data_IF_451295720280
#
_entry.id   IF_451295720280
#
_cell.length_a   1.000
_cell.length_b   1.000
_cell.length_c   1.000
_cell.angle_alpha   90.00
_cell.angle_beta   90.00
_cell.angle_gamma   90.00
#
_symmetry.space_group_name_H-M   'P 1'
#
loop_
_entity.id
_entity.type
_entity.pdbx_description
1 polymer ?
#
# COMPACT_ATOMS: atom_id res chain seq x y z
N UNK A 1 -0.53 -2.45 -27.48
CA UNK A 1 -0.67 -1.23 -25.91
C UNK A 1 0.47 -2.50 -25.27
N UNK A 2 -0.21 -3.66 -24.34
CA UNK A 2 -0.04 -4.89 -23.69
C UNK A 2 1.67 -5.18 -24.45
N UNK A 3 1.74 -5.38 -25.40
CA UNK A 3 3.38 -6.64 -25.99
C UNK A 3 4.15 -5.01 -25.97
N UNK A 4 3.65 -3.94 -26.07
CA UNK A 4 5.18 -2.47 -25.97
C UNK A 4 5.82 -2.72 -24.55
N UNK A 5 4.39 -2.72 -23.75
CA UNK A 5 5.29 -2.94 -22.25
C UNK A 5 5.13 -3.84 -21.51
N UNK A 6 5.00 -4.73 -22.69
CA UNK A 6 5.33 -6.47 -21.32
C UNK A 6 4.64 -6.88 -20.53
N UNK A 7 3.32 -6.20 -20.62
CA UNK A 7 2.35 -5.93 -19.46
C UNK A 7 1.61 -7.54 -20.21
N UNK A 8 1.43 -8.57 -19.50
CA UNK A 8 0.29 -10.01 -19.25
C UNK A 8 -0.71 -9.70 -18.33
N UNK A 9 -1.87 -10.40 -18.71
CA UNK A 9 -3.07 -10.07 -18.44
C UNK A 9 -3.30 -10.12 -16.67
N UNK A 10 -4.21 -9.75 -16.37
CA UNK A 10 -3.98 -9.87 -14.71
C UNK A 10 -2.42 -9.39 -14.09
N UNK A 11 -1.60 -9.28 -14.53
CA UNK A 11 -0.40 -8.40 -14.11
C UNK A 11 -0.48 -7.50 -12.97
N UNK A 12 0.45 -7.80 -12.02
CA UNK A 12 0.82 -6.58 -11.03
C UNK A 12 2.11 -6.60 -10.72
N UNK A 13 2.82 -5.13 -11.57
CA UNK A 13 4.07 -4.90 -11.66
C UNK A 13 4.36 -3.76 -10.97
N UNK A 14 5.80 -3.75 -11.08
CA UNK A 14 6.55 -2.32 -10.38
C UNK A 14 6.97 -1.29 -11.78
N UNK A 15 6.74 -0.40 -11.82
CA UNK A 15 7.00 0.78 -13.14
C UNK A 15 8.69 0.63 -12.84
N UNK A 16 8.67 0.24 -14.45
CA UNK A 16 10.54 0.68 -14.43
C UNK A 16 10.75 1.60 -15.42
N UNK A 17 11.80 1.65 -15.81
CA UNK A 17 12.35 3.00 -17.18
C UNK A 17 11.55 2.99 -18.16
N UNK A 18 11.12 1.70 -18.76
CA UNK A 18 10.15 1.58 -20.24
C UNK A 18 8.91 1.91 -19.60
N UNK A 19 8.45 1.62 -18.56
CA UNK A 19 6.74 2.50 -18.62
C UNK A 19 6.57 4.11 -17.88
N UNK A 20 7.42 4.45 -17.86
CA UNK A 20 7.46 6.00 -18.24
C UNK A 20 6.88 6.46 -19.20
N UNK A 21 6.55 6.03 -20.52
CA UNK A 21 5.74 6.59 -21.52
C UNK A 21 4.60 6.11 -21.50
N UNK A 22 3.97 4.87 -20.49
CA UNK A 22 3.03 4.37 -20.54
C UNK A 22 1.92 5.14 -19.90
N UNK A 23 2.50 6.32 -18.41
CA UNK A 23 1.16 6.59 -18.11
C UNK A 23 0.91 8.32 -18.96
N UNK A 24 1.99 8.63 -19.46
CA UNK A 24 1.39 9.83 -20.75
C UNK A 24 1.03 9.29 -21.73
N UNK A 25 0.98 8.07 -22.65
CA UNK A 25 0.25 7.38 -23.69
C UNK A 25 -0.79 6.76 -23.37
N UNK A 26 -1.58 6.56 -21.92
CA UNK A 26 -2.68 6.31 -21.27
C UNK A 26 -3.55 7.48 -21.06
N UNK A 27 -3.24 8.83 -20.84
CA UNK A 27 -3.76 10.15 -20.87
C UNK A 27 -4.18 10.44 -22.24
N UNK A 28 -3.11 10.09 -23.49
CA UNK A 28 -2.91 10.93 -24.63
C UNK A 28 -4.00 10.31 -25.49
N UNK A 29 -4.01 8.82 -25.40
CA UNK A 29 -4.98 7.86 -26.03
C UNK A 29 -6.43 7.23 -26.07
N UNK A 30 -6.34 7.43 -24.34
CA UNK A 30 -7.74 6.64 -24.24
C UNK A 30 -8.13 7.89 -23.07
N UNK A 31 -9.75 7.24 -22.70
CA UNK A 31 -10.16 7.78 -21.37
C UNK A 31 -9.60 7.47 -20.32
N UNK A 32 -9.40 8.30 -19.20
CA UNK A 32 -8.77 7.90 -17.89
C UNK A 32 -10.16 8.65 -17.01
N UNK A 33 -9.74 7.72 -15.86
CA UNK A 33 -10.37 7.91 -15.09
C UNK A 33 -9.24 7.90 -13.55
N UNK A 34 -9.48 9.18 -12.85
CA UNK A 34 -8.82 9.36 -11.54
C UNK A 34 -9.23 9.23 -10.44
N UNK A 35 -8.91 7.97 -9.47
CA UNK A 35 -9.33 7.24 -8.35
C UNK A 35 -8.13 7.00 -7.50
N UNK A 36 -8.72 7.77 -5.99
CA UNK A 36 -7.45 7.39 -4.83
C UNK A 36 -7.74 6.05 -4.86
N UNK A 37 -6.45 5.52 -4.91
CA UNK A 37 -6.17 3.96 -4.51
C UNK A 37 -4.85 3.34 -3.47
N UNK A 38 -4.59 2.82 -3.58
CA UNK A 38 -3.56 2.19 -2.38
C UNK A 38 -3.80 0.92 -1.64
N UNK A 39 -3.31 0.19 -2.18
CA UNK A 39 -4.05 -1.29 -1.38
C UNK A 39 -4.43 -1.35 -0.17
N UNK A 40 -3.61 -1.12 0.79
CA UNK A 40 -3.53 -0.50 2.13
C UNK A 40 -4.71 0.32 2.81
N UNK A 41 -5.08 1.61 1.70
CA UNK A 41 -5.56 2.86 2.21
C UNK A 41 -7.57 2.26 1.50
N UNK A 42 -7.52 1.42 0.53
CA UNK A 42 -8.37 0.65 0.08
C UNK A 42 -9.23 -0.19 1.19
N UNK A 43 -8.61 -1.04 1.85
CA UNK A 43 -9.15 -2.20 2.46
C UNK A 43 -9.49 -1.36 4.06
N UNK A 44 -8.27 -0.37 4.62
CA UNK A 44 -8.44 0.50 5.83
C UNK A 44 -10.42 1.56 5.70
N UNK A 45 -10.43 1.70 4.37
CA UNK A 45 -12.19 2.17 3.53
C UNK A 45 -12.69 1.28 3.66
N UNK A 46 -12.99 0.33 3.29
CA UNK A 46 -13.71 -0.51 3.81
C UNK A 46 -13.69 -0.97 4.99
N UNK A 47 -13.25 -0.88 5.61
CA UNK A 47 -13.06 -1.89 6.99
C UNK A 47 -13.81 -0.52 8.12
N UNK A 48 -13.87 0.50 7.57
CA UNK A 48 -14.44 2.06 8.07
C UNK A 48 -15.49 1.72 7.59
N UNK A 49 -15.70 1.46 6.46
CA UNK A 49 -17.30 1.68 6.16
C UNK A 49 -18.20 0.46 6.74
N UNK A 50 -17.46 -0.70 6.64
CA UNK A 50 -17.91 -1.72 7.57
C UNK A 50 -18.58 -2.34 8.80
N UNK A 51 -17.71 -1.44 9.69
CA UNK A 51 -17.55 -1.34 11.05
C UNK A 51 -18.65 -0.21 11.20
N UNK A 52 -19.30 0.63 10.17
CA UNK A 52 -20.11 1.63 10.56
C UNK A 52 -20.09 2.45 11.82
N UNK A 53 -18.82 2.64 12.26
CA UNK A 53 -18.53 3.58 13.42
C UNK A 53 -18.78 5.69 13.41
N UNK A 54 -19.26 5.96 14.08
CA UNK A 54 -19.97 7.21 14.19
C UNK A 54 -18.22 8.20 14.22
N UNK A 55 -17.25 7.37 14.72
CA UNK A 55 -16.11 7.95 14.75
C UNK A 55 -15.24 7.55 13.76
N UNK A 56 -13.92 7.81 13.69
CA UNK A 56 -12.73 6.96 13.02
C UNK A 56 -11.75 5.99 14.04
N UNK A 57 -12.67 5.06 13.45
CA UNK A 57 -12.06 3.43 14.19
C UNK A 57 -11.00 2.87 13.67
N UNK A 58 -10.92 3.08 11.86
CA UNK A 58 -9.95 2.68 11.22
C UNK A 58 -8.58 4.03 11.08
N UNK A 59 -7.16 3.27 11.63
CA UNK A 59 -6.20 4.62 11.12
C UNK A 59 -5.20 3.73 10.17
N UNK A 60 -4.86 5.22 9.11
CA UNK A 60 -4.22 4.50 8.19
C UNK A 60 -2.66 5.41 8.10
N UNK A 61 -1.57 4.78 8.32
CA UNK A 61 -0.34 5.01 7.85
C UNK A 61 0.02 5.35 6.48
N UNK A 62 0.56 5.85 5.86
CA UNK A 62 1.10 6.43 4.09
C UNK A 62 1.93 7.56 4.00
N UNK A 63 2.45 7.09 2.93
CA UNK A 63 3.54 8.21 2.63
C UNK A 63 3.61 8.73 1.07
N UNK A 64 3.23 9.69 1.00
CA UNK A 64 2.23 10.63 -0.16
C UNK A 64 3.89 11.99 -0.57
N UNK A 65 3.71 12.43 -1.17
CA UNK A 65 3.90 13.86 -1.88
C UNK A 65 4.16 15.45 -1.71
N UNK A 66 4.37 16.16 -1.34
CA UNK A 66 3.33 17.50 -1.43
C UNK A 66 3.19 17.94 -2.30
N UNK A 67 1.91 17.53 -3.15
CA UNK A 67 1.53 17.55 -4.60
C UNK A 67 0.11 17.68 -4.91
N UNK A 68 -0.64 17.58 -5.64
CA UNK A 68 -2.26 17.65 -5.82
C UNK A 68 -2.97 16.34 -5.28
N UNK A 69 -1.83 15.43 -6.10
CA UNK A 69 -2.59 13.78 -5.64
C UNK A 69 -2.24 13.13 -4.10
N UNK A 70 -1.12 13.96 -3.71
CA UNK A 70 -1.22 14.24 -2.09
C UNK A 70 -2.28 14.44 -1.55
N UNK A 71 -2.67 15.79 -1.96
CA UNK A 71 -4.17 16.49 -1.32
C UNK A 71 -5.45 15.78 -1.79
N UNK A 72 -5.37 15.11 -2.53
CA UNK A 72 -6.75 14.27 -3.34
C UNK A 72 -6.63 12.52 -2.14
N UNK A 73 -5.56 12.27 -1.88
CA UNK A 73 -5.38 11.31 -1.22
C UNK A 73 -5.60 11.78 0.02
N UNK A 74 -5.33 12.49 0.89
CA UNK A 74 -6.17 12.99 2.40
C UNK A 74 -6.85 13.64 2.38
N UNK A 75 -7.85 14.41 1.10
CA UNK A 75 -9.34 14.26 1.54
C UNK A 75 -9.98 13.06 0.92
N UNK A 76 -9.42 12.16 0.42
CA UNK A 76 -10.39 11.07 0.12
C UNK A 76 -10.33 10.17 1.35
N UNK A 77 -9.46 10.57 2.07
CA UNK A 77 -9.58 9.58 3.27
C UNK A 77 -10.34 10.12 4.44
N UNK A 78 -10.21 11.54 4.42
CA UNK A 78 -11.05 12.34 5.20
C UNK A 78 -12.71 11.64 5.08
N UNK A 79 -13.26 11.81 3.77
CA UNK A 79 -14.36 11.78 3.24
C UNK A 79 -15.27 10.21 2.93
N UNK A 80 -14.11 9.01 3.25
CA UNK A 80 -14.17 7.94 4.02
C UNK A 80 -13.91 7.57 5.37
N UNK A 81 -14.00 8.60 6.58
CA UNK A 81 -13.83 8.49 7.33
C UNK A 81 -13.01 8.22 8.32
N UNK A 82 -11.85 7.44 7.31
CA UNK A 82 -10.49 7.44 8.11
C UNK A 82 -9.52 8.21 8.67
N UNK A 83 -9.06 7.80 9.98
CA UNK A 83 -7.90 8.27 10.20
C UNK A 83 -6.29 8.50 9.58
N UNK A 84 -6.56 9.66 8.85
CA UNK A 84 -5.42 8.63 7.71
C UNK A 84 -4.19 9.65 8.48
N UNK A 85 -2.86 9.45 8.37
CA UNK A 85 -1.45 9.73 8.97
C UNK A 85 -0.63 9.92 7.66
N UNK A 86 -0.31 10.69 7.00
CA UNK A 86 0.85 10.48 5.84
C UNK A 86 2.48 11.37 6.59
N UNK A 87 3.01 10.44 6.47
CA UNK A 87 4.38 11.22 5.86
C UNK A 87 4.16 12.03 4.94
N UNK A 88 4.61 13.10 4.80
CA UNK A 88 4.35 13.63 3.47
C UNK A 88 6.31 14.51 3.40
N UNK A 89 6.38 13.85 2.26
CA UNK A 89 7.75 14.45 2.06
C UNK A 89 7.81 15.20 0.24
N UNK A 90 9.11 15.95 -0.07
CA UNK A 90 9.30 16.94 -0.85
C UNK A 90 10.26 16.07 -1.80
N UNK A 91 10.28 15.28 -1.98
CA UNK A 91 12.11 14.55 -2.38
C UNK A 91 11.60 13.51 -4.05
N UNK A 92 10.22 13.24 -3.57
CA UNK A 92 9.33 12.37 -4.55
C UNK A 92 8.02 13.19 -5.10
N UNK A 93 7.42 12.48 -6.13
CA UNK A 93 5.66 13.20 -6.20
C UNK A 93 5.07 11.47 -5.81
N UNK A 94 3.67 12.04 -5.49
CA UNK A 94 3.24 11.20 -4.92
C UNK A 94 2.71 9.84 -6.04
N UNK A 95 2.83 8.36 -5.42
CA UNK A 95 2.91 7.28 -6.17
C UNK A 95 1.41 7.52 -6.82
N UNK A 96 1.59 7.19 -8.13
CA UNK A 96 0.37 6.71 -9.03
C UNK A 96 0.58 5.23 -9.53
N UNK A 97 -0.71 5.23 -9.84
CA UNK A 97 -0.75 2.86 -10.78
C UNK A 97 -1.87 3.56 -11.82
N UNK A 98 -1.12 2.98 -12.82
CA UNK A 98 -1.84 2.74 -14.13
C UNK A 98 -2.76 1.22 -14.26
N UNK A 99 -3.58 1.37 -14.33
CA UNK A 99 -5.04 0.18 -14.06
C UNK A 99 -5.37 -0.23 -15.84
N UNK A 100 -4.89 -0.77 -16.22
CA UNK A 100 -5.35 -0.98 -18.06
C UNK A 100 -6.28 -2.05 -17.71
N UNK A 101 -7.50 -1.58 -18.16
CA UNK A 101 -8.75 -2.65 -17.94
C UNK A 101 -8.68 -3.07 -19.22
N UNK A 102 -8.91 -4.51 -19.92
CA UNK A 102 -9.31 -5.07 -21.13
C UNK A 102 -10.05 -6.23 -20.98
N UNK A 103 -11.65 -5.96 -21.15
CA UNK A 103 -12.64 -7.21 -21.27
C UNK A 103 -12.55 -7.55 -19.54
N UNK A 104 -12.59 -8.52 -18.97
CA UNK A 104 -12.22 -8.55 -17.84
C UNK A 104 -10.92 -9.07 -16.92
N UNK A 105 -10.05 -8.60 -17.37
CA UNK A 105 -8.64 -8.27 -17.09
C UNK A 105 -8.60 -6.84 -16.64
N UNK A 106 -7.78 -7.14 -15.44
CA UNK A 106 -6.96 -5.78 -15.07
C UNK A 106 -5.81 -5.82 -14.50
N UNK A 107 -4.40 -5.45 -15.53
CA UNK A 107 -3.25 -5.21 -15.26
C UNK A 107 -2.53 -3.96 -14.74
N UNK A 108 -1.79 -4.07 -13.42
CA UNK A 108 -1.57 -3.04 -12.89
C UNK A 108 -0.09 -2.58 -12.97
N UNK A 109 0.39 -0.97 -13.51
CA UNK A 109 1.55 -0.88 -13.29
C UNK A 109 2.00 0.76 -12.24
N UNK A 110 2.33 -0.43 -11.42
CA UNK A 110 2.22 1.01 -9.95
C UNK A 110 4.23 1.55 -10.20
N UNK A 111 3.68 3.04 -9.56
CA UNK A 111 5.10 3.71 -9.71
C UNK A 111 4.67 3.95 -8.40
N UNK A 112 5.89 3.89 -7.53
CA UNK A 112 5.60 4.03 -5.66
C UNK A 112 6.27 5.29 -5.73
N UNK A 113 7.22 5.88 -6.34
CA UNK A 113 7.60 7.27 -6.40
C UNK A 113 7.62 7.43 -4.74
N UNK A 114 7.06 8.61 -4.02
CA UNK A 114 7.13 9.08 -2.86
C UNK A 114 6.54 7.97 -1.82
N UNK A 115 6.11 6.86 -1.56
CA UNK A 115 6.30 5.51 -0.85
C UNK A 115 7.41 5.42 -0.85
N UNK A 116 8.62 5.05 -1.84
CA UNK A 116 9.49 4.85 -1.40
C UNK A 116 10.58 5.35 -0.54
N UNK A 117 9.97 6.70 -0.16
CA UNK A 117 10.61 7.87 0.54
C UNK A 117 10.34 7.94 1.82
N UNK A 118 9.69 6.78 2.42
CA UNK A 118 8.70 6.77 3.96
C UNK A 118 9.83 6.46 4.91
N UNK A 119 10.34 7.13 5.69
CA UNK A 119 11.10 7.23 6.70
C UNK A 119 10.64 6.62 7.98
N UNK A 120 10.71 5.80 8.67
CA UNK A 120 10.15 5.19 9.97
C UNK A 120 10.76 5.82 10.95
N UNK A 121 11.65 6.55 11.15
CA UNK A 121 12.23 7.74 12.35
C UNK A 121 11.44 8.96 12.06
N UNK A 122 11.06 9.01 11.24
CA UNK A 122 10.62 10.48 10.70
C UNK A 122 9.11 10.43 10.43
N UNK A 123 8.50 9.53 10.95
CA UNK A 123 6.65 9.16 11.20
C UNK A 123 6.64 8.14 12.12
N UNK A 124 6.83 7.20 11.22
CA UNK A 124 6.56 5.66 12.79
C UNK A 124 6.64 5.84 14.18
N UNK A 125 8.13 5.92 14.63
CA UNK A 125 8.87 6.22 15.49
C UNK A 125 8.46 7.77 16.03
N UNK A 126 7.71 8.89 15.54
CA UNK A 126 7.03 10.05 16.63
C UNK A 126 6.35 9.53 17.34
N UNK A 127 6.02 10.15 18.71
CA UNK A 127 5.31 9.56 20.05
C UNK A 127 3.96 9.77 19.79
N UNK A 128 3.63 10.44 18.65
CA UNK A 128 2.16 10.81 18.36
C UNK A 128 1.78 9.54 17.81
N UNK A 129 2.41 9.03 16.90
CA UNK A 129 2.03 7.97 15.72
C UNK A 129 2.01 6.59 16.23
N UNK A 130 3.01 6.41 17.50
CA UNK A 130 3.49 5.34 18.12
C UNK A 130 2.25 4.78 18.73
N UNK A 131 1.61 6.25 19.94
CA UNK A 131 0.57 6.13 20.28
C UNK A 131 -0.57 5.58 19.92
N UNK A 132 -0.83 5.46 18.43
CA UNK A 132 -1.93 5.05 17.67
C UNK A 132 -1.94 3.58 17.73
N UNK A 133 -0.32 3.26 17.26
CA UNK A 133 -0.20 2.35 17.19
C UNK A 133 -0.76 0.96 18.43
N UNK A 134 -0.05 1.68 19.73
CA UNK A 134 -0.39 0.94 20.68
C UNK A 134 -1.31 0.95 21.49
N UNK A 135 -3.01 1.94 20.46
CA UNK A 135 -4.41 1.72 20.77
C UNK A 135 -4.66 0.86 19.83
N UNK A 136 -4.76 0.59 18.94
CA UNK A 136 -4.86 -0.67 17.99
C UNK A 136 -5.04 -2.16 18.19
N UNK A 137 -6.11 -2.87 18.10
CA UNK A 137 -6.20 -3.99 18.45
C UNK A 137 -5.64 -5.20 17.63
N UNK A 138 -5.96 -4.41 16.10
CA UNK A 138 -5.57 -5.45 14.98
C UNK A 138 -4.54 -4.52 13.63
N UNK A 139 -3.47 -5.37 13.27
CA UNK A 139 -3.15 -4.26 12.18
C UNK A 139 -2.92 -5.14 11.40
N UNK A 140 -3.05 -4.88 9.63
CA UNK A 140 -2.92 -5.00 8.69
C UNK A 140 -1.65 -4.10 7.80
N UNK A 141 -1.00 -5.37 7.63
CA UNK A 141 0.39 -4.71 6.33
C UNK A 141 0.15 -5.59 5.13
N UNK A 142 0.04 -4.57 4.13
CA UNK A 142 0.69 -5.27 2.65
C UNK A 142 1.69 -5.74 2.11
N UNK A 143 2.24 -6.66 1.93
CA UNK A 143 3.24 -6.80 1.55
C UNK A 143 4.47 -5.90 0.39
N UNK A 144 3.84 -5.42 0.11
CA UNK A 144 4.20 -4.06 -1.13
C UNK A 144 5.09 -2.83 0.07
N UNK A 145 5.23 -3.16 1.63
CA UNK A 145 5.40 -2.21 2.45
C UNK A 145 6.94 -2.83 2.66
N UNK A 146 6.97 -3.93 3.01
CA UNK A 146 8.26 -5.00 2.82
C UNK A 146 9.60 -4.38 1.72
N UNK A 147 8.70 -3.83 0.90
CA UNK A 147 10.04 -3.33 -0.08
C UNK A 147 10.59 -2.32 -0.01
N UNK A 148 9.88 -1.72 0.96
CA UNK A 148 9.95 0.14 1.92
C UNK A 148 10.67 0.21 2.97
N UNK A 149 10.32 -0.81 4.23
CA UNK A 149 10.25 -0.84 5.41
C UNK A 149 10.03 -1.86 6.05
N UNK A 150 11.02 -2.54 5.46
CA UNK A 150 10.70 -3.84 6.30
C UNK A 150 11.50 -3.79 8.24
N UNK A 151 11.94 -3.05 8.33
CA UNK A 151 12.01 -3.04 9.81
C UNK A 151 11.34 -2.53 10.97
N UNK A 152 9.95 -0.78 9.75
CA UNK A 152 8.77 -0.47 10.39
C UNK A 152 7.69 -1.69 10.37
N UNK A 153 7.41 -2.90 9.37
CA UNK A 153 6.75 -3.90 9.60
C UNK A 153 7.14 -5.10 10.73
N UNK A 154 8.27 -4.84 11.20
CA UNK A 154 9.29 -6.01 12.02
C UNK A 154 8.77 -4.86 13.31
N UNK A 155 8.84 -3.79 13.37
CA UNK A 155 8.47 -3.50 14.83
C UNK A 155 7.14 -3.39 15.09
N UNK A 156 6.19 -3.17 14.19
CA UNK A 156 4.92 -3.22 14.32
C UNK A 156 4.62 -4.50 14.76
N UNK A 157 4.91 -5.57 14.27
CA UNK A 157 4.82 -7.38 14.19
C UNK A 157 5.06 -7.97 15.70
N UNK A 158 6.24 -7.16 16.12
CA UNK A 158 6.62 -7.28 17.21
C UNK A 158 5.73 -6.73 18.09
N UNK A 159 5.32 -5.47 18.03
CA UNK A 159 4.35 -5.15 19.48
C UNK A 159 3.31 -5.51 19.54
N UNK A 160 2.36 -6.16 18.17
CA UNK A 160 1.52 -7.15 18.42
C UNK A 160 1.82 -8.06 18.94
N UNK A 161 2.80 -9.05 18.48
CA UNK A 161 3.30 -10.23 19.43
C UNK A 161 3.30 -9.92 20.78
N UNK A 162 3.86 -8.85 21.37
CA UNK A 162 4.65 -8.39 22.62
C UNK A 162 2.94 -7.88 24.03
N UNK A 163 1.93 -7.79 23.27
CA UNK A 163 1.02 -6.89 23.66
C UNK A 163 -0.44 -7.98 23.46
N UNK A 164 -0.67 -9.33 23.10
CA UNK A 164 -1.30 -9.97 22.51
C UNK A 164 -2.87 -9.31 21.98
N UNK A 165 -2.02 -8.28 20.54
CA UNK A 165 -2.94 -8.31 19.52
C UNK A 165 -2.77 -9.15 18.19
N UNK A 166 -3.72 -8.26 17.19
CA UNK A 166 -4.09 -9.64 15.88
C UNK A 166 -2.57 -8.91 15.24
N UNK A 167 -1.71 -9.91 14.64
CA UNK A 167 -0.91 -8.69 13.24
C UNK A 167 -1.34 -9.56 11.65
N UNK A 168 -1.63 -8.81 10.73
CA UNK A 168 -2.37 -9.46 9.68
C UNK A 168 -1.22 -8.95 8.57
N UNK A 169 -0.81 -10.11 7.40
CA UNK A 169 -0.19 -9.80 6.58
C UNK A 169 -0.75 -9.78 5.40
N UNK A 170 -0.82 -9.24 4.05
CA UNK A 170 -1.34 -9.54 2.80
C UNK A 170 0.05 -9.78 1.81
N UNK A 171 0.10 -11.18 1.28
CA UNK A 171 1.44 -11.57 0.36
C UNK A 171 1.91 -10.40 -0.85
N UNK A 172 0.78 -9.52 -1.42
CA UNK A 172 0.58 -8.80 -2.10
C UNK A 172 0.77 -9.06 -3.20
N UNK A 173 1.80 -9.73 -3.96
CA UNK A 173 2.17 -9.72 -5.34
C UNK A 173 3.64 -11.04 -5.15
N UNK A 174 3.20 -11.85 -6.01
CA UNK A 174 4.09 -12.60 -6.38
C UNK A 174 5.47 -12.44 -6.17
N UNK A 175 6.43 -11.22 -7.11
CA UNK A 175 7.42 -11.00 -6.97
C UNK A 175 7.76 -10.38 -5.44
N UNK A 176 6.98 -9.95 -4.22
CA UNK A 176 7.44 -9.97 -3.16
C UNK A 176 7.84 -11.57 -2.31
N UNK A 177 6.79 -12.52 -2.50
CA UNK A 177 7.27 -13.71 -2.27
C UNK A 177 8.79 -14.08 -2.53
N UNK A 178 8.97 -14.30 -4.24
CA UNK A 178 10.17 -14.28 -4.88
C UNK A 178 11.12 -13.28 -4.37
N UNK A 179 11.43 -12.41 -4.19
CA UNK A 179 12.37 -11.39 -4.40
C UNK A 179 12.48 -10.36 -3.01
N UNK A 180 11.28 -11.20 -1.68
CA UNK A 180 11.52 -9.94 -0.26
C UNK A 180 11.40 -11.32 0.46
N UNK A 181 11.63 -12.92 0.01
CA UNK A 181 11.82 -13.61 0.63
C UNK A 181 11.65 -14.04 2.45
N UNK A 182 13.70 -13.19 2.40
CA UNK A 182 14.15 -13.05 3.64
C UNK A 182 13.48 -11.81 4.83
N UNK A 183 13.20 -10.95 3.95
CA UNK A 183 12.36 -9.88 5.14
C UNK A 183 10.82 -10.59 5.50
N UNK A 184 10.30 -11.04 4.60
CA UNK A 184 9.29 -11.64 4.82
C UNK A 184 8.99 -12.84 5.85
N UNK A 185 9.80 -13.87 5.45
CA UNK A 185 9.82 -15.02 6.77
C UNK A 185 10.55 -13.91 7.98
N UNK A 186 11.42 -12.95 8.22
CA UNK A 186 11.62 -12.55 9.61
C UNK A 186 10.75 -12.12 10.30
N UNK A 187 9.40 -11.66 9.41
CA UNK A 187 7.79 -11.61 10.43
C UNK A 187 6.89 -12.36 10.08
N UNK A 188 6.95 -13.33 9.48
CA UNK A 188 5.76 -14.83 9.17
C UNK A 188 5.81 -14.71 11.19
N UNK A 189 6.83 -15.66 12.00
CA UNK A 189 6.36 -15.80 12.99
C UNK A 189 5.38 -14.80 13.76
N UNK A 190 5.17 -13.73 13.46
CA UNK A 190 4.71 -12.80 14.30
C UNK A 190 3.18 -12.73 13.67
N UNK A 191 2.79 -13.21 12.32
CA UNK A 191 1.37 -13.07 11.57
C UNK A 191 0.28 -14.12 12.12
N UNK A 192 -0.84 -13.70 12.84
CA UNK A 192 -1.82 -14.62 13.01
C UNK A 192 -2.78 -14.58 11.67
N UNK A 193 -2.92 -13.93 11.11
CA UNK A 193 -3.60 -13.98 9.70
C UNK A 193 -3.22 -13.59 8.51
N UNK A 194 -3.24 -14.74 7.59
CA UNK A 194 -2.14 -14.07 6.08
C UNK A 194 -3.22 -14.37 4.97
N UNK A 195 -3.38 -12.97 4.19
CA UNK A 195 -4.19 -13.15 2.85
C UNK A 195 -3.25 -13.25 2.14
N UNK A 196 -3.74 -13.93 0.77
CA UNK A 196 -2.91 -14.13 -0.32
C UNK A 196 -3.76 -14.91 -1.42
N UNK A 197 -3.59 -14.78 -2.82
CA UNK A 197 -4.43 -15.59 -3.70
C UNK A 197 -3.76 -16.69 -4.16
N UNK A 198 -3.95 -18.26 -5.12
CA UNK A 198 -3.64 -19.09 -5.12
C UNK A 198 -2.19 -18.69 -6.05
N UNK A 199 -1.85 -17.29 -6.83
CA UNK A 199 -0.79 -16.71 -7.43
C UNK A 199 0.11 -16.48 -7.14
N UNK A 200 -0.01 -15.85 -5.63
CA UNK A 200 0.87 -15.71 -4.63
C UNK A 200 1.44 -16.68 -3.60
N UNK A 201 0.44 -17.67 -3.01
CA UNK A 201 0.79 -18.57 -2.18
C UNK A 201 1.72 -20.07 -3.00
N UNK A 202 1.70 -20.20 -4.23
CA UNK A 202 2.43 -21.15 -4.94
C UNK A 202 3.75 -20.55 -5.36
N UNK A 203 4.39 -19.00 -4.84
CA UNK A 203 5.79 -18.89 -5.30
C UNK A 203 6.45 -18.75 -4.12
#
# INVERSE_FOLDING_TARGET
FFLRYGLKPNDQILAEERHKELFEELVKKFKVEYHAGGSTQNSVKVAQWMIQSPYKAATFFGCIGKDKFGEILKKKAEEAHVDAHYYEQSEEPTGTCAACITSDNRSLVANLAAANCYKKEKHLDLEKNWKLVEKAKVYYIAGFFLTVSPEAVLKVAAQASANNKIFSLNLSAPFISQFYKEPMMKVMPYVDVLFGNETVSLT
#
